data_IF_506694019553
#
_entry.id   IF_506694019553
#
_cell.length_a   1.000
_cell.length_b   1.000
_cell.length_c   1.000
_cell.angle_alpha   90.00
_cell.angle_beta   90.00
_cell.angle_gamma   90.00
#
_symmetry.space_group_name_H-M   'P 1'
#
loop_
_entity.id
_entity.type
_entity.pdbx_description
1 polymer ?
#
# COMPACT_ATOMS: atom_id res chain seq x y z
N UNK A 1 54.93 26.32 21.07
CA UNK A 1 54.40 25.98 19.74
C UNK A 1 54.74 25.94 19.11
N UNK A 2 54.29 24.19 18.78
CA UNK A 2 53.90 23.61 17.45
C UNK A 2 52.61 22.67 17.35
N UNK A 3 51.40 22.93 16.98
CA UNK A 3 50.07 22.35 16.83
C UNK A 3 49.98 21.25 16.40
N UNK A 4 50.01 19.94 16.67
CA UNK A 4 50.04 18.78 15.85
C UNK A 4 48.08 18.70 15.44
N UNK A 5 47.72 19.28 14.44
CA UNK A 5 46.29 19.11 14.02
C UNK A 5 46.62 17.84 12.76
N UNK A 6 45.91 17.01 13.97
CA UNK A 6 45.84 15.93 12.79
C UNK A 6 44.47 15.83 12.37
N UNK A 7 44.25 15.48 11.18
CA UNK A 7 42.99 15.46 10.60
C UNK A 7 41.90 14.13 11.58
N UNK A 8 40.80 14.57 12.36
CA UNK A 8 40.06 14.13 12.46
C UNK A 8 38.92 13.68 11.15
N UNK A 9 38.70 12.45 10.30
CA UNK A 9 38.22 11.50 9.77
C UNK A 9 36.91 11.25 10.60
N UNK A 10 35.72 12.09 10.53
CA UNK A 10 34.88 11.42 11.04
C UNK A 10 34.09 10.54 9.86
N UNK A 11 34.38 9.40 10.03
CA UNK A 11 33.52 8.53 9.42
C UNK A 11 31.90 8.91 9.77
N UNK A 12 31.11 9.29 8.83
CA UNK A 12 29.89 8.80 8.47
C UNK A 12 29.31 7.85 8.43
N UNK A 13 28.71 7.62 9.62
CA UNK A 13 28.13 6.16 9.81
C UNK A 13 26.56 5.80 9.54
N UNK A 14 26.43 6.35 8.16
CA UNK A 14 25.00 6.10 7.45
C UNK A 14 24.88 4.63 7.59
N UNK A 15 23.72 3.89 7.25
CA UNK A 15 23.35 2.71 7.27
C UNK A 15 23.47 2.50 5.95
N UNK A 16 23.78 1.32 5.52
CA UNK A 16 23.68 1.22 4.18
C UNK A 16 22.06 0.77 3.76
N UNK A 17 21.97 0.78 2.59
CA UNK A 17 20.89 0.92 2.29
C UNK A 17 20.24 -0.62 2.06
N UNK A 18 19.04 -1.17 2.48
CA UNK A 18 18.69 -2.85 2.18
C UNK A 18 18.95 -3.04 0.60
N UNK A 19 19.15 -4.60 0.39
CA UNK A 19 19.31 -4.50 -0.92
C UNK A 19 18.04 -5.35 -1.47
N UNK A 20 17.97 -5.41 -2.65
CA UNK A 20 16.47 -6.18 -3.52
C UNK A 20 16.79 -7.43 -3.72
N UNK A 21 15.76 -8.13 -4.03
CA UNK A 21 16.10 -9.88 -4.08
C UNK A 21 14.84 -10.07 -5.30
N UNK A 22 15.21 -10.63 -6.37
CA UNK A 22 13.92 -11.74 -7.04
C UNK A 22 13.70 -12.50 -6.90
N UNK A 23 11.92 -12.84 -6.87
CA UNK A 23 11.71 -14.32 -6.36
C UNK A 23 12.29 -15.13 -7.53
N UNK A 24 11.66 -14.44 -8.62
CA UNK A 24 12.12 -15.70 -9.99
C UNK A 24 13.42 -16.06 -10.97
N UNK A 25 14.40 -15.25 -10.25
CA UNK A 25 15.85 -15.84 -10.61
C UNK A 25 16.69 -15.62 -9.20
N UNK A 26 16.58 -15.34 -8.32
CA UNK A 26 17.51 -14.95 -6.98
C UNK A 26 18.35 -14.05 -7.42
N UNK A 27 18.23 -13.40 -8.51
CA UNK A 27 19.20 -12.11 -8.43
C UNK A 27 18.98 -11.21 -7.44
N UNK A 28 20.16 -10.62 -6.53
CA UNK A 28 20.31 -9.55 -5.80
C UNK A 28 20.70 -8.22 -6.53
N UNK A 29 20.15 -7.32 -6.18
CA UNK A 29 20.42 -5.97 -6.61
C UNK A 29 20.48 -5.14 -5.39
N UNK A 30 21.85 -3.63 -5.41
CA UNK A 30 21.38 -2.69 -4.32
C UNK A 30 20.01 -2.32 -4.49
N UNK A 31 19.96 -1.60 -5.76
CA UNK A 31 18.94 -0.66 -5.82
C UNK A 31 18.21 -0.97 -7.42
N UNK A 32 16.63 -0.80 -7.64
CA UNK A 32 16.28 -1.31 -9.28
C UNK A 32 14.79 -1.15 -9.21
N UNK A 33 13.90 -0.95 -10.44
CA UNK A 33 12.67 -0.77 -10.15
C UNK A 33 12.31 -1.93 -10.74
N UNK A 34 12.81 -2.67 -11.66
CA UNK A 34 12.38 -4.21 -12.16
C UNK A 34 13.79 -5.08 -11.88
N UNK A 35 13.72 -6.41 -11.75
CA UNK A 35 14.50 -7.62 -12.34
C UNK A 35 14.98 -7.54 -13.84
N UNK A 36 16.12 -8.38 -14.36
CA UNK A 36 16.53 -7.91 -15.72
C UNK A 36 15.56 -9.21 -16.41
N UNK A 37 14.79 -10.11 -15.36
CA UNK A 37 13.79 -11.16 -16.09
C UNK A 37 12.68 -10.59 -16.13
N UNK A 38 12.74 -9.23 -16.12
CA UNK A 38 11.26 -8.50 -15.76
C UNK A 38 10.53 -8.98 -14.52
N UNK A 39 10.86 -9.31 -13.68
CA UNK A 39 9.69 -9.54 -12.64
C UNK A 39 10.37 -8.94 -11.41
N UNK A 40 9.13 -8.34 -10.69
CA UNK A 40 8.96 -7.32 -9.57
C UNK A 40 10.39 -7.74 -8.59
N UNK A 41 10.96 -6.93 -7.51
CA UNK A 41 11.80 -7.12 -6.95
C UNK A 41 11.13 -6.99 -4.79
N UNK A 42 11.36 -7.42 -4.17
CA UNK A 42 11.28 -7.66 -2.62
C UNK A 42 12.48 -7.12 -2.20
N UNK A 43 12.26 -6.65 -0.85
CA UNK A 43 13.73 -6.94 -0.24
C UNK A 43 14.21 -8.03 0.11
N UNK A 44 15.72 -8.04 -0.01
CA UNK A 44 15.78 -9.58 0.45
C UNK A 44 16.16 -9.92 2.20
N UNK A 45 16.21 -9.06 2.52
CA UNK A 45 15.81 -9.49 4.18
C UNK A 45 14.93 -8.73 4.80
N UNK A 46 13.80 -8.75 5.09
CA UNK A 46 12.77 -7.66 5.38
C UNK A 46 12.87 -8.34 7.20
N UNK A 47 13.02 -7.26 7.53
CA UNK A 47 12.97 -7.50 9.44
C UNK A 47 11.86 -8.25 9.92
N UNK A 48 12.12 -9.26 10.70
CA UNK A 48 11.45 -9.58 11.78
C UNK A 48 12.02 -9.07 12.95
N UNK A 49 11.77 -8.65 13.54
CA UNK A 49 12.00 -8.20 15.34
C UNK A 49 11.96 -9.70 15.85
N UNK A 50 13.01 -9.61 16.69
CA UNK A 50 13.51 -11.19 17.79
C UNK A 50 12.61 -10.47 18.97
N UNK A 51 11.66 -10.12 19.41
CA UNK A 51 11.29 -9.14 20.63
C UNK A 51 9.81 -9.82 21.13
N UNK A 52 9.84 -10.02 22.70
CA UNK A 52 8.89 -10.86 22.70
C UNK A 52 7.28 -10.13 22.50
N UNK A 53 5.72 -11.28 22.29
CA UNK A 53 4.72 -10.65 22.17
C UNK A 53 4.37 -9.74 23.16
N UNK A 54 3.69 -8.42 22.95
CA UNK A 54 3.06 -8.13 23.71
C UNK A 54 1.77 -8.90 24.72
N UNK A 55 1.70 -8.86 25.80
CA UNK A 55 1.05 -9.98 26.79
C UNK A 55 -0.32 -9.65 26.20
N UNK A 56 -1.93 -10.45 25.58
CA UNK A 56 -2.99 -9.94 25.67
C UNK A 56 -3.39 -8.94 26.57
N UNK A 57 -4.45 -8.40 26.21
CA UNK A 57 -5.06 -7.33 27.20
C UNK A 57 -3.84 -6.87 27.79
N UNK A 58 -2.77 -6.85 27.98
CA UNK A 58 -1.69 -5.57 28.30
C UNK A 58 -0.78 -4.31 27.64
N UNK A 59 -0.25 -3.56 28.05
CA UNK A 59 0.18 -2.69 27.18
C UNK A 59 1.58 -3.71 26.90
N UNK A 60 2.14 -3.60 26.08
CA UNK A 60 3.52 -3.89 25.21
C UNK A 60 4.46 -4.01 26.52
N UNK A 61 5.09 -5.21 26.53
CA UNK A 61 6.06 -5.13 27.36
C UNK A 61 6.71 -3.63 27.51
N UNK A 62 7.02 -3.70 28.57
CA UNK A 62 7.84 -2.53 29.36
C UNK A 62 8.92 -2.90 28.44
N UNK A 63 9.32 -1.95 27.98
CA UNK A 63 10.98 -1.99 26.98
C UNK A 63 12.24 -2.24 27.56
N UNK A 64 12.89 -3.32 27.22
CA UNK A 64 14.41 -2.98 28.19
C UNK A 64 14.90 -1.67 28.43
N UNK A 65 15.68 -1.62 29.24
CA UNK A 65 16.16 0.23 29.51
C UNK A 65 17.16 0.72 27.69
N UNK A 66 15.90 1.77 27.06
CA UNK A 66 16.36 1.72 25.52
C UNK A 66 15.94 1.66 24.71
N UNK A 67 14.36 0.75 24.62
CA UNK A 67 13.82 0.33 23.63
C UNK A 67 12.37 1.24 23.71
N UNK A 68 11.86 1.68 22.77
CA UNK A 68 10.86 2.53 22.48
C UNK A 68 9.41 1.20 22.93
N UNK A 69 8.38 1.51 23.12
CA UNK A 69 7.17 0.61 23.16
C UNK A 69 6.47 0.34 21.57
N UNK A 70 6.53 -1.05 21.45
CA UNK A 70 5.47 -1.33 20.29
C UNK A 70 3.99 -0.98 20.32
N UNK A 71 3.46 -0.60 19.49
CA UNK A 71 2.02 -0.13 18.97
C UNK A 71 1.41 1.01 18.57
N UNK A 72 0.21 1.33 18.60
CA UNK A 72 -0.19 2.48 17.79
C UNK A 72 0.09 3.28 19.19
N UNK A 73 0.89 4.25 19.53
CA UNK A 73 1.45 5.10 20.23
C UNK A 73 0.75 6.53 19.63
N UNK A 74 0.46 7.69 20.83
CA UNK A 74 0.14 8.84 20.05
C UNK A 74 1.14 9.66 19.61
N UNK A 75 1.73 10.06 18.22
CA UNK A 75 2.61 10.52 17.96
C UNK A 75 3.50 9.94 16.55
N UNK A 76 3.66 8.22 16.56
CA UNK A 76 4.69 8.12 15.58
C UNK A 76 3.63 6.84 14.41
N UNK A 77 2.52 7.28 14.37
CA UNK A 77 1.78 6.87 12.93
C UNK A 77 2.18 5.55 12.73
N UNK A 78 2.13 5.34 11.76
CA UNK A 78 3.22 4.24 11.05
C UNK A 78 4.28 3.41 11.34
N UNK A 79 5.36 4.92 11.64
CA UNK A 79 6.54 4.71 11.91
C UNK A 79 6.93 4.09 13.79
N UNK A 80 6.16 3.10 14.08
CA UNK A 80 5.87 2.82 15.57
C UNK A 80 6.50 1.20 14.90
N UNK A 81 5.71 1.14 13.99
CA UNK A 81 6.51 -0.12 13.58
C UNK A 81 7.99 -0.52 12.90
N UNK A 82 8.16 0.68 12.66
CA UNK A 82 9.81 0.53 12.16
C UNK A 82 10.31 -0.50 12.17
N UNK A 83 10.69 -1.41 13.53
CA UNK A 83 11.21 -2.52 13.49
C UNK A 83 11.29 -3.79 12.50
N UNK A 84 9.97 -3.93 11.79
CA UNK A 84 9.27 -4.29 10.84
C UNK A 84 9.25 -4.08 9.35
N UNK A 85 10.10 -2.61 9.27
CA UNK A 85 9.53 -1.92 8.20
C UNK A 85 11.65 -2.13 7.71
N UNK A 86 11.76 -2.36 5.96
CA UNK A 86 13.01 -2.91 5.70
C UNK A 86 13.46 -1.24 5.56
N UNK A 87 12.67 0.07 5.76
CA UNK A 87 13.16 1.35 5.55
C UNK A 87 13.08 2.35 6.51
N UNK A 88 13.62 3.05 6.64
CA UNK A 88 13.67 3.98 7.64
C UNK A 88 14.76 3.70 8.60
N UNK A 89 15.52 2.78 9.04
CA UNK A 89 16.81 2.64 9.84
C UNK A 89 16.79 3.66 10.87
N UNK A 90 17.10 4.91 10.23
CA UNK A 90 17.59 5.88 10.04
C UNK A 90 15.89 6.92 10.75
N UNK A 91 15.55 7.21 12.08
CA UNK A 91 14.62 8.16 12.00
C UNK A 91 15.00 9.58 11.63
N UNK A 92 16.28 9.97 11.08
CA UNK A 92 16.38 11.39 10.40
C UNK A 92 15.53 10.98 8.53
N UNK A 93 15.83 9.69 8.31
CA UNK A 93 15.63 9.41 7.03
C UNK A 93 13.71 9.79 6.44
N UNK A 94 13.46 9.47 7.70
CA UNK A 94 11.71 8.99 7.58
C UNK A 94 11.13 10.66 6.99
N UNK A 95 9.81 10.44 6.46
CA UNK A 95 9.57 11.30 5.19
C UNK A 95 8.09 10.76 5.77
N UNK A 96 7.56 11.47 6.62
CA UNK A 96 6.10 11.46 7.74
C UNK A 96 5.29 12.61 7.49
N UNK A 97 3.99 12.63 7.58
CA UNK A 97 2.72 13.00 7.70
C UNK A 97 2.58 13.05 9.34
N UNK A 98 2.91 12.07 9.72
CA UNK A 98 1.68 11.08 10.98
C UNK A 98 1.02 10.31 10.65
N UNK A 99 1.29 10.18 9.03
CA UNK A 99 0.20 8.45 8.63
C UNK A 99 0.22 7.72 9.70
N UNK A 100 -1.00 6.42 9.89
CA UNK A 100 -1.30 5.57 10.07
C UNK A 100 -1.92 5.60 11.64
N UNK A 101 -1.98 4.46 12.40
CA UNK A 101 -2.71 4.79 13.42
C UNK A 101 -4.67 4.80 13.28
N UNK A 102 -4.66 4.50 11.82
CA UNK A 102 -6.47 5.18 11.50
C UNK A 102 -7.49 3.89 12.17
N UNK A 103 -8.58 4.39 12.68
CA UNK A 103 -9.83 3.98 13.06
C UNK A 103 -9.96 2.34 12.93
N UNK A 104 -9.77 1.61 13.55
CA UNK A 104 -10.83 0.37 13.58
C UNK A 104 -11.83 0.43 14.15
N UNK A 105 -13.36 0.27 13.76
CA UNK A 105 -14.33 0.67 14.24
C UNK A 105 -15.88 -0.57 13.72
N UNK A 106 -16.18 -0.60 14.74
CA UNK A 106 -17.49 -1.71 14.28
C UNK A 106 -18.50 -0.97 12.91
N UNK A 107 -18.49 -1.64 12.13
CA UNK A 107 -19.15 -1.58 10.82
C UNK A 107 -20.76 -1.20 10.92
N UNK A 108 -21.14 -1.87 12.42
CA UNK A 108 -22.89 -1.76 12.42
C UNK A 108 -23.19 -0.54 13.08
N UNK A 109 -21.89 -0.29 13.83
CA UNK A 109 -22.36 0.78 15.30
C UNK A 109 -23.37 0.62 15.98
N UNK A 110 -24.03 1.70 17.32
CA UNK A 110 -24.57 1.46 18.46
C UNK A 110 -26.13 0.68 17.94
N UNK A 111 -26.70 1.00 16.46
CA UNK A 111 -27.86 1.00 15.74
C UNK A 111 -28.41 -0.15 15.74
N UNK A 112 -26.83 -1.32 15.37
CA UNK A 112 -26.75 -2.91 14.97
C UNK A 112 -27.82 -3.04 13.09
N UNK A 113 -28.16 -2.03 12.41
CA UNK A 113 -28.50 -1.96 11.34
C UNK A 113 -28.08 -0.77 10.44
N UNK A 114 -27.17 -0.94 10.42
CA UNK A 114 -26.48 0.21 9.60
C UNK A 114 -26.50 0.32 8.13
N UNK A 115 -27.66 -0.33 7.54
CA UNK A 115 -27.97 -0.62 5.86
C UNK A 115 -29.84 0.08 5.93
N UNK A 116 -29.67 0.58 4.71
CA UNK A 116 -30.99 0.84 4.39
C UNK A 116 -31.39 -0.20 4.12
N UNK A 117 -31.67 -1.88 4.15
CA UNK A 117 -32.30 -2.06 4.09
C UNK A 117 -32.18 -3.58 5.24
N UNK A 118 -31.70 -2.70 6.49
CA UNK A 118 -31.90 -3.69 7.73
C UNK A 118 -30.66 -4.59 7.81
N UNK A 119 -29.74 -5.09 7.12
CA UNK A 119 -28.55 -5.68 7.14
C UNK A 119 -27.67 -5.49 7.51
N UNK A 120 -26.83 -6.07 8.95
CA UNK A 120 -26.03 -5.99 9.11
C UNK A 120 -24.71 -6.79 8.34
N UNK A 121 -23.35 -5.71 8.86
CA UNK A 121 -22.20 -6.06 7.87
C UNK A 121 -21.38 -7.13 8.88
N UNK A 122 -21.66 -7.17 10.20
CA UNK A 122 -20.85 -8.19 11.03
C UNK A 122 -19.20 -8.18 10.78
N UNK A 123 -18.47 -6.47 10.77
CA UNK A 123 -17.05 -6.61 10.18
C UNK A 123 -17.27 -5.22 11.03
N UNK A 124 -15.20 -5.40 11.39
CA UNK A 124 -14.89 -4.02 11.56
C UNK A 124 -14.20 -3.49 10.45
N UNK A 125 -14.60 -2.02 9.97
CA UNK A 125 -14.22 -1.19 8.50
C UNK A 125 -13.01 -0.58 9.62
N UNK A 126 -11.90 -0.72 9.16
CA UNK A 126 -10.72 -0.29 9.24
C UNK A 126 -10.69 0.66 7.95
N UNK A 127 -10.77 2.18 8.60
CA UNK A 127 -11.17 3.95 8.10
C UNK A 127 -9.88 4.41 7.71
N UNK A 128 -9.18 3.91 6.43
CA UNK A 128 -8.00 3.82 5.47
C UNK A 128 -8.46 5.48 4.94
N UNK A 129 -9.37 6.15 4.59
CA UNK A 129 -9.58 7.28 3.99
C UNK A 129 -9.68 8.59 4.70
N UNK A 130 -9.16 8.16 6.02
CA UNK A 130 -8.39 9.38 6.71
C UNK A 130 -7.26 9.65 6.75
N UNK A 131 -6.59 9.16 6.15
CA UNK A 131 -4.63 8.89 5.83
C UNK A 131 -4.68 10.69 5.44
N UNK A 132 -3.84 11.17 5.54
CA UNK A 132 -3.26 12.81 5.06
C UNK A 132 -3.94 13.37 3.94
N UNK A 133 -3.51 12.40 2.91
CA UNK A 133 -3.69 13.07 1.53
C UNK A 133 -5.45 11.91 1.20
N UNK A 134 -5.73 11.29 1.68
CA UNK A 134 -7.17 11.09 2.11
C UNK A 134 -7.68 9.36 1.37
N UNK A 135 -6.06 8.63 1.58
CA UNK A 135 -6.73 6.91 1.03
C UNK A 135 -5.19 6.64 1.39
N UNK A 136 -5.11 5.20 1.74
CA UNK A 136 -3.78 4.10 1.98
C UNK A 136 -2.77 4.21 1.39
N UNK A 137 -2.99 4.69 0.32
CA UNK A 137 -1.72 5.15 -0.86
C UNK A 137 -0.10 5.73 0.18
N UNK A 138 -0.97 6.67 1.03
CA UNK A 138 0.01 7.25 2.31
C UNK A 138 1.09 6.36 3.00
N UNK A 139 0.68 5.22 3.20
CA UNK A 139 1.48 4.32 3.72
C UNK A 139 2.49 3.69 2.96
N UNK A 140 2.27 3.37 1.51
CA UNK A 140 2.67 3.13 0.69
C UNK A 140 3.98 4.37 0.05
N UNK A 141 3.54 5.55 0.14
CA UNK A 141 3.90 6.89 -0.28
C UNK A 141 5.45 7.03 0.73
N UNK A 142 5.14 7.20 2.14
CA UNK A 142 5.70 6.98 3.48
C UNK A 142 7.02 6.22 3.06
N UNK A 143 7.25 5.37 3.20
CA UNK A 143 8.42 4.06 2.89
C UNK A 143 9.02 4.28 1.84
N UNK A 144 7.94 4.44 0.56
CA UNK A 144 8.66 4.69 -0.73
C UNK A 144 9.40 5.92 -0.68
N UNK A 145 9.32 7.06 -0.25
CA UNK A 145 10.22 8.45 -0.07
C UNK A 145 10.70 8.45 0.76
N UNK A 146 10.91 7.43 1.98
CA UNK A 146 11.75 7.39 2.47
C UNK A 146 13.06 6.53 2.19
N UNK A 147 12.58 5.43 1.44
CA UNK A 147 13.68 4.73 0.66
C UNK A 147 14.27 6.21 -0.73
N UNK A 148 13.82 6.71 -0.95
CA UNK A 148 13.87 7.71 -2.11
C UNK A 148 15.63 8.61 -1.44
N UNK A 149 15.17 9.01 -0.24
CA UNK A 149 15.91 9.73 0.83
C UNK A 149 17.33 9.37 1.05
N UNK A 150 17.07 7.95 1.44
CA UNK A 150 18.11 6.84 1.82
C UNK A 150 19.15 6.68 0.74
N UNK A 151 18.35 6.49 -0.15
CA UNK A 151 19.00 6.80 -1.80
C UNK A 151 19.86 7.95 -1.80
N UNK A 152 19.73 8.93 -1.78
CA UNK A 152 19.73 10.38 -2.02
C UNK A 152 19.32 10.84 -3.45
N UNK A 153 17.95 10.34 -3.86
CA UNK A 153 17.36 10.67 -5.42
C UNK A 153 17.02 12.18 -4.98
N UNK A 154 16.92 12.46 -5.95
CA UNK A 154 16.82 14.48 -5.82
C UNK A 154 15.34 14.36 -6.94
N UNK A 155 14.90 13.22 -7.61
CA UNK A 155 13.66 13.31 -8.78
C UNK A 155 12.98 12.11 -8.59
N UNK A 156 11.78 12.10 -8.59
CA UNK A 156 10.76 11.15 -8.62
C UNK A 156 10.07 11.30 -10.17
N UNK A 157 9.51 9.88 -10.36
CA UNK A 157 8.45 9.52 -11.43
C UNK A 157 7.48 8.25 -10.93
N UNK A 158 6.02 9.14 -11.39
CA UNK A 158 5.12 7.80 -10.96
C UNK A 158 4.12 8.17 -12.12
N UNK A 159 3.48 7.09 -12.57
CA UNK A 159 2.62 6.74 -13.50
C UNK A 159 1.20 6.89 -13.32
N UNK A 160 0.64 7.33 -12.18
CA UNK A 160 -1.07 7.23 -11.86
C UNK A 160 -1.26 8.29 -11.51
N UNK A 161 -2.40 8.72 -12.15
CA UNK A 161 -3.41 10.05 -11.84
C UNK A 161 -4.12 9.77 -10.56
N UNK A 162 -4.64 8.73 -10.04
CA UNK A 162 -5.67 8.67 -9.09
C UNK A 162 -4.25 8.64 -7.76
N UNK A 163 -4.95 7.91 -6.73
CA UNK A 163 -4.87 8.13 -5.35
C UNK A 163 -3.16 7.85 -5.30
N UNK A 164 -2.53 6.66 -5.67
CA UNK A 164 -1.32 6.79 -5.68
C UNK A 164 -0.20 8.15 -6.23
N UNK A 165 -0.95 8.79 -7.27
CA UNK A 165 0.16 9.97 -7.49
C UNK A 165 0.11 11.20 -6.80
N UNK A 166 -1.27 11.41 -6.38
CA UNK A 166 -1.89 12.36 -5.44
C UNK A 166 -0.33 11.93 -3.77
N UNK A 167 -0.56 10.80 -3.70
CA UNK A 167 0.21 10.47 -2.88
C UNK A 167 1.59 10.48 -2.56
N UNK A 168 2.30 10.15 -3.73
CA UNK A 168 3.70 10.53 -4.40
C UNK A 168 4.22 11.86 -4.16
N UNK A 169 3.21 12.61 -5.02
CA UNK A 169 3.38 13.91 -5.19
C UNK A 169 3.24 14.67 -3.79
N UNK A 170 2.50 14.34 -2.96
CA UNK A 170 2.69 15.32 -1.42
C UNK A 170 3.64 14.95 -0.45
N UNK A 171 4.08 13.40 -0.70
CA UNK A 171 5.36 13.01 0.14
C UNK A 171 6.41 13.03 -0.41
N UNK A 172 6.88 13.79 -1.80
CA UNK A 172 7.94 14.13 -2.57
C UNK A 172 7.97 15.66 -2.31
N UNK A 173 7.31 16.26 -1.77
CA UNK A 173 7.04 17.92 -1.46
C UNK A 173 7.59 17.93 0.05
N UNK A 174 6.88 16.90 1.01
CA UNK A 174 7.13 16.63 2.29
C UNK A 174 8.88 16.53 2.48
N UNK A 175 9.46 15.54 1.31
CA UNK A 175 10.85 14.96 1.66
C UNK A 175 11.52 16.25 0.74
N UNK A 176 11.15 16.97 0.05
CA UNK A 176 11.51 18.06 -0.85
C UNK A 176 12.37 17.99 -2.00
N UNK A 177 11.87 16.41 -2.67
CA UNK A 177 11.91 15.72 -3.86
C UNK A 177 11.10 16.20 -4.37
N UNK A 178 12.05 16.20 -5.90
CA UNK A 178 11.59 16.96 -7.51
C UNK A 178 10.14 15.45 -7.50
N UNK A 179 9.43 15.66 -8.26
CA UNK A 179 8.16 14.44 -8.69
C UNK A 179 7.81 15.40 -9.83
N UNK A 180 7.37 14.18 -10.96
CA UNK A 180 6.91 14.28 -11.94
C UNK A 180 5.75 12.59 -12.12
N UNK A 181 4.52 13.61 -12.42
CA UNK A 181 3.32 12.21 -12.27
C UNK A 181 3.14 12.17 -14.10
N UNK A 182 2.92 11.10 -14.52
CA UNK A 182 2.29 10.60 -15.67
C UNK A 182 0.90 10.30 -15.62
N UNK A 183 0.73 10.94 -16.74
CA UNK A 183 -1.03 11.05 -16.42
C UNK A 183 -1.46 10.47 -17.64
N UNK A 184 -3.07 10.25 -18.21
CA UNK A 184 -3.66 10.08 -19.51
C UNK A 184 -4.15 11.44 -19.64
N UNK A 185 -3.71 12.35 -21.12
CA UNK A 185 -4.34 13.56 -21.45
C UNK A 185 -5.31 13.99 -21.15
N UNK A 186 -6.44 13.27 -20.49
CA UNK A 186 -8.18 13.12 -20.90
C UNK A 186 -8.15 13.03 -19.48
N UNK A 187 -6.99 12.84 -18.46
CA UNK A 187 -7.21 13.21 -17.30
C UNK A 187 -8.37 13.87 -16.41
N UNK A 188 -9.24 14.23 -15.46
CA UNK A 188 -9.84 14.73 -14.97
C UNK A 188 -9.01 16.05 -14.49
N UNK A 189 -9.39 17.94 -14.38
CA UNK A 189 -8.86 18.51 -13.77
C UNK A 189 -8.39 18.18 -12.66
N UNK A 190 -9.65 18.11 -11.57
CA UNK A 190 -9.70 17.50 -10.09
C UNK A 190 -8.50 17.19 -9.90
N UNK A 191 -8.31 15.84 -10.46
CA UNK A 191 -6.84 14.56 -9.90
C UNK A 191 -5.73 15.87 -10.17
N UNK A 192 -5.42 16.56 -11.43
CA UNK A 192 -4.78 17.35 -12.05
C UNK A 192 -4.02 18.11 -10.57
N UNK A 193 -4.88 18.75 -10.27
CA UNK A 193 -4.65 19.80 -9.30
C UNK A 193 -4.12 19.31 -7.93
N UNK A 194 -4.90 18.41 -7.29
CA UNK A 194 -4.06 17.84 -6.52
C UNK A 194 -2.62 17.77 -6.70
N UNK A 195 -1.97 16.95 -7.73
CA UNK A 195 -0.96 16.42 -7.86
C UNK A 195 0.35 18.33 -7.84
N UNK A 196 -0.55 19.00 -9.19
CA UNK A 196 0.17 21.10 -9.13
C UNK A 196 0.35 21.28 -7.78
N UNK A 197 -0.49 20.83 -7.04
CA UNK A 197 -0.57 21.57 -5.74
C UNK A 197 0.42 21.36 -4.40
N UNK A 198 0.50 20.10 -4.74
CA UNK A 198 2.06 19.15 -3.71
C UNK A 198 2.68 20.04 -4.80
N UNK A 199 3.03 20.61 -5.63
CA UNK A 199 4.75 21.24 -6.59
C UNK A 199 5.33 19.93 -7.36
N UNK A 200 4.31 18.66 -7.90
CA UNK A 200 5.02 18.03 -8.64
C UNK A 200 4.16 18.65 -10.09
N UNK A 201 5.10 17.94 -10.96
CA UNK A 201 5.02 18.29 -12.32
C UNK A 201 4.11 16.88 -13.27
N UNK A 202 2.67 17.27 -13.52
CA UNK A 202 1.94 16.21 -14.14
C UNK A 202 2.39 16.42 -15.55
N UNK A 203 2.70 15.11 -15.97
CA UNK A 203 3.23 14.75 -17.51
C UNK A 203 2.17 14.44 -18.08
N UNK A 204 1.06 14.80 -19.51
CA UNK A 204 -0.15 14.58 -19.69
C UNK A 204 0.63 13.83 -21.40
N UNK A 205 0.43 12.21 -21.43
CA UNK A 205 0.50 11.51 -22.19
C UNK A 205 -1.14 10.86 -22.76
N UNK A 206 -0.56 11.35 -24.44
CA UNK A 206 -1.84 10.62 -25.22
C UNK A 206 -1.56 9.20 -25.18
N UNK A 207 -3.48 8.42 -25.14
CA UNK A 207 -2.86 7.29 -25.48
C UNK A 207 -3.18 6.35 -24.24
N UNK A 208 -2.95 5.23 -24.03
CA UNK A 208 -3.07 3.72 -23.45
C UNK A 208 -2.70 4.05 -22.20
N UNK A 209 -3.01 3.47 -21.16
CA UNK A 209 -2.41 3.34 -20.05
C UNK A 209 -1.16 2.21 -19.83
N UNK A 210 -1.26 2.05 -20.85
CA UNK A 210 0.34 1.27 -21.16
C UNK A 210 1.26 2.08 -22.22
N UNK A 211 0.44 3.50 -22.47
CA UNK A 211 1.57 4.43 -23.34
C UNK A 211 1.67 5.19 -22.32
N UNK A 212 1.08 5.79 -21.31
CA UNK A 212 1.55 6.68 -20.23
C UNK A 212 2.45 5.90 -19.04
N UNK A 213 2.62 4.39 -18.65
CA UNK A 213 3.46 3.62 -18.40
C UNK A 213 4.77 3.57 -18.94
N UNK A 214 5.40 3.50 -20.82
CA UNK A 214 6.23 3.61 -21.34
C UNK A 214 6.92 4.83 -21.55
N UNK A 215 6.15 6.34 -21.47
CA UNK A 215 7.05 7.07 -21.53
C UNK A 215 7.04 7.48 -19.72
N UNK A 216 6.72 7.07 -18.97
CA UNK A 216 7.24 7.64 -17.17
C UNK A 216 8.49 6.22 -17.23
N UNK A 217 8.60 5.01 -17.76
CA UNK A 217 9.60 4.41 -17.95
C UNK A 217 10.70 5.02 -18.48
N UNK A 218 10.67 5.56 -19.78
CA UNK A 218 11.22 6.31 -20.64
C UNK A 218 12.41 7.58 -19.98
N UNK A 219 11.51 7.93 -19.19
CA UNK A 219 11.93 9.24 -18.15
C UNK A 219 12.82 8.51 -17.02
N UNK A 220 12.79 7.32 -17.08
CA UNK A 220 14.12 6.67 -16.20
C UNK A 220 15.54 7.21 -16.97
N UNK A 221 15.55 7.31 -17.97
CA UNK A 221 16.53 6.87 -18.87
C UNK A 221 17.89 5.79 -18.74
N UNK A 222 18.96 6.01 -19.05
CA UNK A 222 19.83 4.94 -18.65
C UNK A 222 20.18 4.50 -17.11
N UNK A 223 20.01 5.30 -16.70
CA UNK A 223 20.21 5.12 -15.40
C UNK A 223 19.06 4.47 -14.00
N UNK A 224 18.10 4.03 -14.91
CA UNK A 224 17.33 2.93 -14.52
C UNK A 224 17.40 1.57 -14.36
N UNK A 225 18.16 0.99 -15.27
CA UNK A 225 18.62 -0.12 -15.07
C UNK A 225 19.69 -0.26 -14.40
N UNK A 226 20.95 0.50 -13.58
CA UNK A 226 21.78 0.09 -12.41
C UNK A 226 21.41 1.36 -11.14
N UNK A 227 21.56 0.54 -9.76
CA UNK A 227 21.84 1.94 -8.77
C UNK A 227 21.93 3.08 -8.85
N UNK A 228 21.35 4.29 -9.36
CA UNK A 228 21.68 5.78 -9.30
C UNK A 228 21.86 5.88 -7.89
N UNK A 229 23.13 5.98 -7.61
CA UNK A 229 24.10 6.80 -6.40
C UNK A 229 24.21 8.18 -7.15
N UNK A 230 23.93 9.35 -7.16
CA UNK A 230 24.22 10.70 -7.49
C UNK A 230 25.65 10.53 -7.42
N UNK A 231 26.40 10.01 -7.59
CA UNK A 231 27.88 10.65 -7.83
C UNK A 231 28.63 10.58 -9.11
N UNK A 232 28.35 10.79 -9.86
CA UNK A 232 29.30 11.38 -11.51
C UNK A 232 29.36 12.75 -11.33
N UNK A 233 30.89 12.03 -11.35
CA UNK A 233 31.54 13.99 -11.60
C UNK A 233 31.67 14.58 -12.96
N UNK A 234 30.75 14.41 -13.66
CA UNK A 234 30.47 15.08 -15.26
C UNK A 234 29.32 15.76 -15.10
N UNK A 235 29.65 17.43 -14.97
CA UNK A 235 28.52 18.70 -15.30
C UNK A 235 27.75 18.71 -16.60
N UNK A 236 27.17 17.20 -16.45
CA UNK A 236 26.02 16.88 -17.03
C UNK A 236 24.45 16.52 -16.20
N UNK A 237 24.06 17.40 -15.54
CA UNK A 237 23.20 17.33 -15.21
C UNK A 237 21.56 17.16 -15.20
N UNK A 238 21.45 16.54 -16.70
CA UNK A 238 20.12 15.78 -17.02
C UNK A 238 20.06 14.52 -15.77
N UNK A 239 19.41 14.79 -14.53
CA UNK A 239 19.44 13.93 -13.54
C UNK A 239 18.15 12.79 -13.56
N UNK A 240 19.22 11.38 -13.85
CA UNK A 240 17.93 10.25 -13.68
C UNK A 240 16.81 9.95 -12.75
N UNK A 241 15.50 10.25 -13.21
CA UNK A 241 14.64 9.73 -12.48
C UNK A 241 14.68 8.36 -11.51
N UNK A 242 14.03 8.68 -10.53
CA UNK A 242 13.98 7.56 -9.93
C UNK A 242 12.22 6.65 -9.95
N UNK A 243 12.00 5.62 -10.45
CA UNK A 243 10.61 4.96 -10.41
C UNK A 243 10.17 4.78 -8.81
N UNK A 244 9.30 5.84 -8.67
CA UNK A 244 8.90 5.64 -7.29
C UNK A 244 7.25 5.06 -7.18
N UNK A 245 6.91 3.90 -8.02
CA UNK A 245 6.05 3.18 -8.24
C UNK A 245 5.24 2.26 -7.58
N UNK A 246 3.73 2.78 -7.15
CA UNK A 246 3.31 2.11 -6.14
C UNK A 246 2.78 0.47 -6.39
N UNK A 247 3.15 0.13 -7.76
CA UNK A 247 3.06 -1.50 -8.30
C UNK A 247 4.02 -2.46 -8.36
N UNK A 248 5.70 -1.77 -8.61
CA UNK A 248 6.26 -1.85 -8.78
C UNK A 248 7.35 -2.07 -6.99
N UNK A 249 7.70 -0.88 -6.94
CA UNK A 249 8.46 -0.33 -5.42
C UNK A 249 8.48 -1.44 -4.49
N UNK A 250 9.02 -2.00 -4.15
CA UNK A 250 9.29 -2.79 -3.04
C UNK A 250 8.57 -2.20 -1.27
N UNK A 251 9.49 -0.61 -1.16
CA UNK A 251 8.87 -0.14 -0.50
C UNK A 251 7.72 0.27 -0.06
N UNK A 252 6.96 0.67 -1.03
CA UNK A 252 5.42 0.73 -1.42
C UNK A 252 4.60 -0.55 0.17
N UNK A 253 5.22 -1.49 -0.54
CA UNK A 253 4.64 -2.45 0.05
C UNK A 253 5.10 -2.78 1.51
N UNK A 254 6.15 -2.41 1.79
CA UNK A 254 6.56 -2.34 3.59
C UNK A 254 5.62 -1.73 4.00
N UNK A 255 5.09 -0.30 3.69
CA UNK A 255 4.54 0.53 4.10
C UNK A 255 2.67 0.17 4.49
N UNK A 256 2.47 -0.84 3.18
CA UNK A 256 1.39 -1.16 3.22
C UNK A 256 1.23 -2.74 3.80
N UNK A 257 2.03 -2.90 4.58
CA UNK A 257 2.22 -4.09 5.45
C UNK A 257 1.60 -3.60 6.41
N UNK A 258 2.13 -2.46 7.03
CA UNK A 258 1.53 -1.81 8.17
C UNK A 258 -0.21 -1.86 8.51
N UNK A 259 -1.01 -2.05 7.76
CA UNK A 259 -2.24 -2.25 7.93
C UNK A 259 -2.40 -3.46 8.49
N UNK A 260 -1.54 -4.65 8.37
CA UNK A 260 -1.85 -5.97 9.42
C UNK A 260 -0.89 -5.84 10.89
N UNK A 261 -0.40 -4.88 10.84
CA UNK A 261 0.53 -4.29 12.26
C UNK A 261 -1.03 -3.96 13.15
N UNK A 262 -1.26 -3.04 12.41
CA UNK A 262 -2.11 -1.87 13.21
C UNK A 262 -3.74 -2.60 13.58
N UNK A 263 -4.01 -3.77 12.70
CA UNK A 263 -5.12 -4.15 12.75
C UNK A 263 -5.12 -5.30 14.05
N UNK A 264 -3.57 -5.91 14.34
CA UNK A 264 -3.61 -6.91 15.18
C UNK A 264 -3.19 -6.33 16.56
N UNK A 265 -2.35 -4.98 16.48
CA UNK A 265 -2.54 -4.13 17.55
C UNK A 265 -3.56 -3.35 18.34
N UNK A 266 -4.75 -3.14 17.49
CA UNK A 266 -5.97 -2.33 17.85
C UNK A 266 -6.92 -3.88 18.21
N UNK A 267 -6.52 -4.89 18.16
CA UNK A 267 -7.28 -6.66 18.59
C UNK A 267 -6.58 -6.84 19.88
N UNK A 268 -5.34 -6.29 20.51
CA UNK A 268 -4.66 -7.05 21.36
C UNK A 268 -3.93 -8.35 21.14
N UNK A 269 -3.43 -7.90 19.41
CA UNK A 269 -2.43 -8.70 18.72
C UNK A 269 -3.14 -10.36 18.41
N UNK A 270 -4.82 -10.53 18.57
CA UNK A 270 -5.61 -11.03 17.65
C UNK A 270 -5.51 -10.82 16.06
N UNK A 271 -5.31 -11.57 15.39
CA UNK A 271 -5.51 -11.74 14.00
C UNK A 271 -7.08 -11.90 13.67
N UNK A 272 -7.74 -11.08 12.70
CA UNK A 272 -9.40 -11.66 12.55
C UNK A 272 -9.64 -12.94 11.59
N UNK A 273 -10.28 -13.58 11.76
CA UNK A 273 -10.45 -14.83 10.79
C UNK A 273 -10.35 -14.27 9.06
N UNK A 274 -10.74 -13.70 8.53
CA UNK A 274 -10.38 -12.64 7.56
C UNK A 274 -10.45 -11.52 7.26
N UNK A 275 -9.59 -10.73 6.05
CA UNK A 275 -9.54 -9.19 5.63
C UNK A 275 -10.15 -9.46 4.04
N UNK A 276 -11.07 -8.93 3.87
CA UNK A 276 -11.97 -8.58 2.65
C UNK A 276 -11.27 -7.00 1.93
N UNK A 277 -10.35 -6.96 1.07
CA UNK A 277 -9.87 -5.93 0.26
C UNK A 277 -9.89 -5.66 -0.96
N UNK A 278 -10.08 -4.42 -1.44
CA UNK A 278 -10.66 -3.99 -2.64
C UNK A 278 -9.07 -4.69 -3.79
N UNK A 279 -9.05 -4.84 -4.91
CA UNK A 279 -7.99 -6.19 -5.18
C UNK A 279 -7.78 -4.71 -7.13
N UNK A 280 -7.25 -4.29 -7.23
CA UNK A 280 -6.20 -3.69 -8.50
C UNK A 280 -4.94 -4.21 -7.99
N UNK A 281 -3.95 -3.71 -8.35
CA UNK A 281 -2.37 -3.93 -8.40
C UNK A 281 -2.21 -4.70 -7.22
N UNK A 282 -3.13 -5.03 -6.29
CA UNK A 282 -2.25 -5.93 -5.02
C UNK A 282 -2.11 -5.30 -4.06
N UNK A 283 -1.52 -3.81 -3.91
CA UNK A 283 -0.93 -3.09 -2.92
C UNK A 283 -0.88 -3.22 -1.31
N UNK A 284 -2.56 -3.27 -1.15
CA UNK A 284 -2.90 -3.69 0.14
C UNK A 284 -3.15 -5.00 0.54
N UNK A 285 -4.02 -5.51 -0.64
CA UNK A 285 -3.57 -6.81 -0.39
C UNK A 285 -2.82 -7.69 0.14
N UNK A 286 -1.11 -7.31 -0.55
CA UNK A 286 -0.15 -8.60 -0.47
C UNK A 286 0.50 -7.70 0.86
N UNK A 287 -0.20 -6.59 0.73
CA UNK A 287 0.28 -5.84 2.47
C UNK A 287 0.03 -6.11 3.33
N UNK A 288 -1.40 -6.60 3.57
CA UNK A 288 -1.94 -7.25 5.00
C UNK A 288 -1.79 -8.78 4.69
N UNK A 289 -1.57 -9.73 3.84
CA UNK A 289 -0.80 -11.18 3.67
C UNK A 289 0.72 -10.99 4.37
N UNK A 290 1.56 -9.62 3.41
CA UNK A 290 2.97 -9.92 3.75
C UNK A 290 2.97 -9.67 5.45
N UNK A 291 2.22 -8.33 6.34
CA UNK A 291 2.35 -7.89 7.41
C UNK A 291 1.77 -9.04 8.37
N UNK A 292 0.66 -9.81 8.50
CA UNK A 292 0.20 -10.97 8.29
C UNK A 292 1.26 -12.49 8.76
N UNK A 293 1.90 -12.28 8.00
CA UNK A 293 2.59 -13.61 7.66
C UNK A 293 4.33 -13.04 8.38
N UNK A 294 4.51 -11.61 8.68
CA UNK A 294 5.22 -11.39 9.98
C UNK A 294 5.08 -11.23 10.81
N UNK A 295 4.16 -11.16 11.63
CA UNK A 295 3.75 -11.30 12.85
C UNK A 295 3.55 -13.01 13.25
N UNK A 296 2.95 -13.10 12.36
CA UNK A 296 2.98 -14.76 12.29
C UNK A 296 4.44 -15.62 12.51
N UNK A 297 5.33 -15.38 11.82
CA UNK A 297 6.56 -15.64 12.10
C UNK A 297 7.38 -15.16 13.18
N UNK A 298 7.11 -14.11 13.33
CA UNK A 298 7.54 -13.23 14.87
C UNK A 298 6.87 -13.98 15.97
N UNK A 299 5.29 -14.74 15.76
CA UNK A 299 5.12 -15.74 17.02
C UNK A 299 4.37 -14.69 17.62
N UNK A 300 4.10 -13.71 17.01
CA UNK A 300 2.75 -12.25 17.40
C UNK A 300 1.48 -12.67 17.41
N UNK A 301 1.21 -13.39 16.52
CA UNK A 301 -0.24 -14.10 16.17
C UNK A 301 0.13 -15.60 15.62
N UNK A 302 -0.87 -16.19 15.95
CA UNK A 302 -0.69 -17.16 15.98
C UNK A 302 -1.22 -17.82 14.13
N UNK A 303 -2.00 -17.20 13.54
CA UNK A 303 -2.14 -17.46 12.62
C UNK A 303 -2.31 -15.91 11.32
N UNK A 304 -2.40 -16.65 10.33
CA UNK A 304 -2.55 -15.17 8.90
C UNK A 304 -4.33 -15.43 8.70
N UNK A 305 -4.74 -14.58 8.63
CA UNK A 305 -6.37 -14.20 7.99
C UNK A 305 -6.23 -15.13 6.77
N UNK A 306 -7.85 -15.08 6.68
CA UNK A 306 -8.04 -15.48 5.50
C UNK A 306 -8.10 -14.27 4.45
N UNK A 307 -7.58 -14.71 3.13
CA UNK A 307 -7.79 -13.05 2.43
C UNK A 307 -8.50 -13.15 1.26
N UNK A 308 -9.47 -12.50 0.90
CA UNK A 308 -10.09 -12.01 -0.19
C UNK A 308 -10.25 -10.63 -0.48
N UNK A 309 -9.91 -10.66 -2.07
CA UNK A 309 -10.13 -9.87 -2.73
C UNK A 309 -11.19 -9.40 -4.02
N UNK A 310 -11.52 -8.20 -3.85
CA UNK A 310 -12.35 -7.45 -4.54
C UNK A 310 -12.54 -7.05 -5.84
N UNK A 311 -12.61 -7.49 -7.16
CA UNK A 311 -12.17 -6.48 -8.52
C UNK A 311 -13.33 -6.18 -8.84
N UNK A 312 -13.32 -5.15 -9.60
CA UNK A 312 -14.31 -4.36 -10.54
C UNK A 312 -14.99 -5.44 -11.64
N UNK A 313 -15.86 -5.67 -11.93
CA UNK A 313 -16.50 -6.78 -12.52
C UNK A 313 -16.29 -6.07 -14.05
N UNK A 314 -15.36 -6.95 -14.83
CA UNK A 314 -15.49 -6.67 -16.60
C UNK A 314 -14.42 -6.33 -16.68
N UNK A 315 -13.25 -6.37 -15.46
CA UNK A 315 -11.97 -6.24 -15.32
C UNK A 315 -11.19 -6.55 -14.13
N UNK A 316 -11.43 -7.57 -14.17
CA UNK A 316 -11.10 -8.89 -12.72
C UNK A 316 -10.50 -9.86 -13.50
N UNK A 317 -8.72 -9.77 -13.86
CA UNK A 317 -7.89 -11.07 -14.12
C UNK A 317 -8.00 -11.92 -13.26
N UNK A 318 -7.63 -11.59 -11.47
CA UNK A 318 -7.55 -12.75 -10.85
C UNK A 318 -8.96 -13.84 -10.52
N UNK A 319 -10.16 -13.01 -10.51
CA UNK A 319 -11.47 -13.87 -10.65
C UNK A 319 -11.29 -14.28 -11.78
N UNK A 320 -10.95 -14.17 -13.10
CA UNK A 320 -10.79 -14.86 -14.22
C UNK A 320 -9.96 -15.91 -14.34
N UNK A 321 -8.68 -15.60 -13.54
CA UNK A 321 -8.24 -17.20 -13.59
C UNK A 321 -8.47 -17.86 -12.52
N UNK A 322 -9.45 -17.55 -11.23
CA UNK A 322 -9.60 -18.68 -10.54
C UNK A 322 -11.13 -19.62 -10.67
N UNK A 323 -11.51 -18.71 -11.12
CA UNK A 323 -13.40 -19.15 -11.41
C UNK A 323 -13.69 -19.23 -13.23
N UNK A 324 -13.12 -18.57 -14.11
CA UNK A 324 -13.41 -18.43 -14.96
C UNK A 324 -13.63 -16.80 -15.67
N UNK A 325 -14.36 -16.71 -17.02
CA UNK A 325 -14.79 -15.53 -18.20
C UNK A 325 -15.69 -15.12 -16.91
N UNK A 326 -16.52 -15.78 -17.18
CA UNK A 326 -18.48 -15.60 -16.64
C UNK A 326 -17.94 -15.15 -15.09
N UNK A 327 -17.54 -15.82 -14.62
CA UNK A 327 -17.17 -15.01 -13.12
C UNK A 327 -16.59 -13.81 -12.61
N UNK A 328 -15.72 -13.33 -13.63
CA UNK A 328 -15.10 -12.35 -14.07
C UNK A 328 -15.51 -10.97 -14.61
N UNK A 329 -17.18 -11.30 -15.51
CA UNK A 329 -18.03 -10.18 -16.01
C UNK A 329 -19.40 -11.31 -15.72
N UNK A 330 -20.00 -11.09 -14.10
CA UNK A 330 -21.06 -11.77 -14.29
C UNK A 330 -22.19 -10.46 -15.24
N UNK A 331 -21.85 -9.05 -14.43
CA UNK A 331 -23.37 -8.21 -15.56
C UNK A 331 -22.74 -8.27 -16.95
N UNK A 332 -21.66 -8.99 -17.80
CA UNK A 332 -21.79 -8.26 -18.80
C UNK A 332 -21.16 -6.67 -18.89
N UNK A 333 -20.79 -6.64 -18.16
CA UNK A 333 -20.58 -4.65 -17.99
C UNK A 333 -19.30 -4.28 -17.36
N UNK A 334 -18.25 -3.86 -17.52
CA UNK A 334 -17.41 -3.12 -16.97
C UNK A 334 -17.86 -2.37 -15.51
N UNK A 335 -17.69 -2.55 -14.18
CA UNK A 335 -17.69 -1.45 -13.42
C UNK A 335 -17.15 -0.07 -13.16
N UNK A 336 -17.87 0.73 -13.51
CA UNK A 336 -17.55 1.94 -13.83
C UNK A 336 -17.03 3.01 -12.95
N UNK A 337 -17.72 2.51 -11.64
CA UNK A 337 -17.80 3.44 -10.59
C UNK A 337 -16.25 2.74 -9.67
N UNK A 338 -16.06 1.65 -10.34
CA UNK A 338 -14.46 1.09 -9.63
C UNK A 338 -13.19 1.38 -10.33
N UNK A 339 -12.89 2.59 -10.92
CA UNK A 339 -12.17 2.89 -12.31
C UNK A 339 -10.63 2.59 -11.11
N UNK A 340 -10.70 2.75 -9.92
CA UNK A 340 -9.48 3.17 -9.22
C UNK A 340 -9.04 1.46 -9.23
N UNK A 341 -9.26 0.44 -9.20
CA UNK A 341 -8.84 -1.23 -9.79
C UNK A 341 -8.88 -1.62 -10.69
N UNK A 342 -9.37 -1.21 -11.99
CA UNK A 342 -9.75 -1.76 -13.25
C UNK A 342 -8.23 -1.82 -13.85
N UNK A 343 -7.52 -2.83 -13.64
CA UNK A 343 -5.89 -3.24 -13.44
C UNK A 343 -6.56 -4.68 -14.42
N UNK A 344 -5.96 -4.21 -15.78
CA UNK A 344 -6.05 -5.91 -16.87
C UNK A 344 -4.87 -6.93 -16.61
N UNK A 345 -3.68 -6.11 -15.80
CA UNK A 345 -2.26 -6.94 -15.70
C UNK A 345 -1.83 -6.28 -14.47
N UNK A 346 -2.06 -7.02 -13.44
CA UNK A 346 -1.43 -6.59 -12.06
C UNK A 346 0.05 -7.39 -11.99
N UNK A 347 0.80 -6.13 -11.72
CA UNK A 347 2.37 -6.47 -11.50
C UNK A 347 2.92 -7.84 -11.15
N UNK A 348 1.90 -7.57 -9.69
CA UNK A 348 2.36 -9.52 -8.88
C UNK A 348 0.87 -10.10 -8.99
N UNK A 349 0.42 -10.48 -10.34
CA UNK A 349 -0.40 -11.37 -10.41
C UNK A 349 -0.38 -12.84 -9.70
N UNK A 350 1.39 -12.76 -9.63
CA UNK A 350 1.83 -14.14 -9.39
C UNK A 350 1.56 -14.63 -7.62
N UNK A 351 1.96 -13.54 -7.00
CA UNK A 351 2.13 -13.42 -5.65
C UNK A 351 0.54 -13.01 -4.71
N UNK A 352 -0.02 -12.65 -5.75
CA UNK A 352 -1.45 -12.32 -5.50
C UNK A 352 -2.02 -13.92 -5.64
N UNK A 353 -2.28 -14.49 -6.31
CA UNK A 353 -2.40 -15.84 -6.29
C UNK A 353 -2.11 -16.45 -5.11
N UNK A 354 -0.53 -16.97 -5.11
CA UNK A 354 -0.28 -17.52 -4.04
C UNK A 354 -0.89 -17.06 -2.78
N UNK A 355 -0.78 -15.68 -2.60
CA UNK A 355 -1.38 -15.50 -1.39
C UNK A 355 -3.05 -15.71 -0.86
N UNK A 356 -3.99 -15.96 -1.91
CA UNK A 356 -4.85 -16.37 -1.66
C UNK A 356 -4.89 -17.85 -1.76
N UNK A 357 -3.66 -18.68 -2.39
CA UNK A 357 -4.29 -20.09 -2.02
C UNK A 357 -3.56 -20.48 -0.77
N UNK A 358 -2.55 -19.78 -0.26
CA UNK A 358 -1.55 -20.06 0.95
C UNK A 358 -2.87 -19.55 2.40
N UNK A 359 -3.63 -18.77 1.90
CA UNK A 359 -4.76 -18.05 3.22
C UNK A 359 -5.90 -18.97 3.10
N UNK A 360 -6.23 -20.17 2.05
CA UNK A 360 -8.06 -20.34 2.01
C UNK A 360 -8.94 -19.43 1.36
N UNK A 361 -8.34 -18.44 0.95
CA UNK A 361 -8.54 -17.15 0.17
C UNK A 361 -9.62 -17.37 -1.35
N UNK A 362 -10.13 -16.20 -1.41
CA UNK A 362 -10.57 -16.09 -2.85
C UNK A 362 -10.53 -14.73 -2.82
N UNK A 363 -11.39 -14.46 -4.54
CA UNK A 363 -11.45 -13.44 -5.51
C UNK A 363 -12.49 -13.36 -6.17
N UNK A 364 -13.54 -12.15 -5.95
CA UNK A 364 -14.90 -12.08 -6.40
C UNK A 364 -15.00 -10.83 -7.23
N UNK A 365 -15.68 -10.69 -8.98
CA UNK A 365 -15.99 -9.58 -9.40
C UNK A 365 -17.38 -8.79 -8.81
N UNK A 366 -17.07 -7.77 -8.61
CA UNK A 366 -18.16 -6.95 -7.89
C UNK A 366 -18.89 -5.85 -9.28
N UNK A 367 -20.19 -6.17 -9.24
CA UNK A 367 -20.69 -5.27 -10.69
C UNK A 367 -20.76 -3.78 -9.67
N UNK A 368 -21.02 -2.83 -10.70
CA UNK A 368 -21.46 -1.96 -10.69
C UNK A 368 -22.82 -1.42 -9.62
N UNK A 369 -23.52 -2.21 -9.76
CA UNK A 369 -25.01 -2.13 -9.28
C UNK A 369 -24.23 -2.53 -7.78
N UNK A 370 -23.79 -3.19 -7.55
CA UNK A 370 -23.71 -3.82 -6.27
C UNK A 370 -22.75 -2.96 -5.74
N UNK A 371 -21.52 -2.03 -6.12
CA UNK A 371 -21.12 -1.30 -5.46
C UNK A 371 -21.21 -0.18 -5.43
N UNK A 372 -22.44 0.66 -6.57
CA UNK A 372 -23.09 1.74 -5.86
C UNK A 372 -24.36 1.66 -4.99
N UNK A 373 -25.10 0.42 -4.83
CA UNK A 373 -25.67 0.17 -3.54
C UNK A 373 -25.07 0.32 -2.07
N UNK A 374 -23.98 -0.41 -2.26
CA UNK A 374 -22.74 -0.50 -0.85
C UNK A 374 -22.15 0.94 -0.82
N UNK A 375 -22.51 1.70 -1.82
CA UNK A 375 -21.93 3.28 -1.44
C UNK A 375 -22.94 3.73 -1.06
N UNK A 376 -24.28 3.56 -1.00
CA UNK A 376 -25.35 4.16 -0.80
C UNK A 376 -25.78 3.98 1.18
N UNK A 377 -25.04 2.72 1.06
CA UNK A 377 -24.82 1.84 2.51
C UNK A 377 -24.36 2.45 3.46
N UNK A 378 -22.70 2.68 3.02
CA UNK A 378 -21.90 3.66 3.54
C UNK A 378 -21.86 4.82 3.57
N UNK A 379 -22.34 5.62 2.92
CA UNK A 379 -23.03 6.83 3.26
C UNK A 379 -24.02 6.95 4.16
N UNK A 380 -25.52 6.41 4.20
CA UNK A 380 -26.28 6.16 5.19
C UNK A 380 -25.86 6.04 6.73
N UNK A 381 -24.57 4.43 6.62
CA UNK A 381 -24.07 4.40 7.69
C UNK A 381 -22.82 5.42 8.49
N UNK A 382 -22.31 6.76 7.48
CA UNK A 382 -21.82 7.56 8.20
C UNK A 382 -20.51 7.39 7.77
N UNK A 383 -20.18 6.31 6.72
CA UNK A 383 -18.90 6.25 6.32
C UNK A 383 -18.73 6.88 5.20
N UNK A 384 -18.04 7.95 4.64
CA UNK A 384 -17.83 9.05 3.75
C UNK A 384 -16.83 8.51 2.70
N UNK A 385 -17.06 7.32 1.80
CA UNK A 385 -16.11 6.78 1.42
C UNK A 385 -16.06 7.35 -0.90
N UNK A 386 -15.10 7.32 -1.20
CA UNK A 386 -15.15 7.01 -2.66
C UNK A 386 -15.45 6.22 -3.27
N UNK A 387 -16.16 5.68 -4.28
CA UNK A 387 -16.95 4.72 -5.20
C UNK A 387 -16.47 2.83 -4.86
N UNK A 388 -14.83 3.45 -5.62
CA UNK A 388 -14.18 2.21 -5.12
C UNK A 388 -14.07 1.56 -4.01
N UNK A 389 -14.44 2.13 -2.50
CA UNK A 389 -14.07 1.63 -1.12
C UNK A 389 -15.24 0.94 -1.03
N UNK A 390 -16.28 0.57 -2.03
CA UNK A 390 -17.50 0.26 -1.55
C UNK A 390 -17.45 -1.37 -1.98
N UNK A 391 -16.36 -1.27 -3.33
CA UNK A 391 -16.13 -2.63 -4.10
C UNK A 391 -15.88 -4.10 -2.44
N UNK A 392 -15.26 -3.79 -1.95
CA UNK A 392 -15.35 -4.80 -0.89
C UNK A 392 -16.10 -5.11 0.35
N UNK A 393 -16.71 -4.12 1.12
CA UNK A 393 -18.27 -4.34 1.51
C UNK A 393 -18.82 -5.08 0.93
N UNK A 394 -19.40 -4.80 -0.51
CA UNK A 394 -20.34 -5.83 -1.45
C UNK A 394 -19.63 -6.88 -1.53
N UNK A 395 -18.24 -6.95 -1.63
CA UNK A 395 -17.77 -8.51 -1.50
C UNK A 395 -18.06 -9.28 -0.17
N UNK A 396 -18.01 -8.97 0.81
CA UNK A 396 -18.12 -9.47 1.90
C UNK A 396 -19.65 -9.32 2.30
N UNK A 397 -20.48 -9.07 1.35
CA UNK A 397 -21.74 -9.42 1.85
C UNK A 397 -22.25 -10.19 0.70
N UNK A 398 -21.52 -11.11 -0.39
CA UNK A 398 -21.96 -11.94 -1.53
C UNK A 398 -20.77 -12.63 -0.53
N UNK A 399 -19.72 -12.88 -0.06
CA UNK A 399 -18.98 -13.62 0.51
C UNK A 399 -20.09 -14.85 1.50
N UNK A 400 -20.89 -13.67 2.38
CA UNK A 400 -21.77 -14.30 3.71
C UNK A 400 -22.98 -14.74 3.12
N UNK A 401 -23.40 -14.22 1.94
CA UNK A 401 -24.69 -14.74 0.61
C UNK A 401 -24.30 -15.99 0.77
N UNK A 402 -23.26 -16.44 0.43
CA UNK A 402 -22.53 -17.84 -0.57
C UNK A 402 -22.53 -18.78 0.79
N UNK A 403 -22.15 -17.95 2.18
CA UNK A 403 -22.02 -19.22 3.23
C UNK A 403 -20.01 -18.99 3.04
N UNK A 404 -19.36 -18.89 2.52
CA UNK A 404 -17.91 -18.82 2.32
C UNK A 404 -17.26 -17.99 3.69
N UNK A 405 -17.90 -17.14 4.29
CA UNK A 405 -17.72 -16.31 5.21
C UNK A 405 -19.38 -16.75 6.54
N UNK A 406 -18.84 -17.41 7.55
CA UNK A 406 -19.99 -17.94 8.61
C UNK A 406 -20.14 -16.15 9.05
N UNK A 407 -21.58 -16.32 9.44
CA UNK A 407 -22.13 -14.78 9.79
C UNK A 407 -21.24 -14.46 11.42
N UNK A 408 -20.98 -15.39 12.03
CA UNK A 408 -19.79 -14.95 13.29
C UNK A 408 -18.34 -14.68 13.12
N UNK A 409 -17.80 -15.20 12.19
CA UNK A 409 -16.40 -14.69 11.30
C UNK A 409 -16.08 -13.23 11.63
N UNK A 410 -15.10 -12.99 11.93
CA UNK A 410 -14.28 -12.00 12.86
C UNK A 410 -14.16 -11.77 11.29
N UNK A 411 -14.36 -10.32 10.92
CA UNK A 411 -14.04 -9.96 9.20
C UNK A 411 -13.54 -8.70 9.18
N UNK A 412 -12.46 -8.06 8.77
CA UNK A 412 -11.92 -6.46 8.42
C UNK A 412 -11.64 -6.25 7.14
N UNK A 413 -12.85 -5.28 6.94
CA UNK A 413 -12.84 -4.84 5.62
C UNK A 413 -11.74 -3.44 5.85
N UNK A 414 -11.17 -3.26 4.85
CA UNK A 414 -10.48 -1.77 4.69
C UNK A 414 -11.38 -0.45 4.10
N UNK A 415 -11.83 0.46 4.11
CA UNK A 415 -12.47 1.15 3.91
C UNK A 415 -11.34 2.63 2.91
N UNK A 416 -10.82 2.32 2.01
CA UNK A 416 -9.34 2.67 1.32
C UNK A 416 -9.63 4.70 0.86
N UNK A 417 -10.49 4.91 0.93
CA UNK A 417 -10.24 6.16 0.08
C UNK A 417 -11.52 7.07 0.42
N UNK A 418 -11.00 8.38 0.28
CA UNK A 418 -11.95 9.48 1.23
C UNK A 418 -13.34 9.67 0.04
N UNK A 419 -14.32 10.35 0.22
CA UNK A 419 -15.17 11.03 -0.76
C UNK A 419 -14.97 12.32 -0.85
N UNK A 420 -14.11 12.82 0.27
CA UNK A 420 -14.28 14.26 0.13
C UNK A 420 -13.12 14.88 -1.13
N UNK A 421 -12.91 13.48 -2.29
CA UNK A 421 -11.66 13.56 -3.11
C UNK A 421 -12.76 14.20 -4.78
N UNK A 422 -13.44 14.40 -4.54
CA UNK A 422 -14.61 14.72 -5.64
C UNK A 422 -14.66 15.80 -6.21
#
# INVERSE_FOLDING_TARGET
MAADDGPEGGEEGGATPRRLACSDCGATVADRWRCECSAPLNFADPPVPDRPVPEPGRPAPEPAEGDEPLGVSDGDGLWAFAPFLAVGDDPADRVTLGEGGTPLVDADGPRGDAGADGKAWNAAFKLEYVFPTGSFKDRGATTTLTRARELGVDRVVEDSSGNAGAAIATYAARAGIDAAVYVPADVKESKLRAIRRAGAEPVRIEGSRGDVTDACVAALGDGGREGGTAGGTDGSSEGSAWYASHAWNPAFFEGTATVAYEIAAQRGWEAPDAVVAPLGHGTLFLGAYRGFRRLERAGWTDSVPRLFGAQAAGIAPIVRELHGAEAADPGGRVNAAADGIQIAEPVRKREILDAIAETDGDALAVTESAAERELDRLHRAGFYTEPTCAVAPAALRELRERGVLAPDDDVVVPLTGSGLKG
#
